data_IF_951181038782
#
_entry.id   IF_951181038782
#
_cell.length_a   1.000
_cell.length_b   1.000
_cell.length_c   1.000
_cell.angle_alpha   90.00
_cell.angle_beta   90.00
_cell.angle_gamma   90.00
#
_symmetry.space_group_name_H-M   'P 1'
#
loop_
_entity.id
_entity.type
_entity.pdbx_description
1 polymer ?
#
# COMPACT_ATOMS: atom_id res chain seq x y z
N UNK A 1 27.29 16.17 -43.61
CA UNK A 1 25.52 16.33 -43.22
C UNK A 1 25.10 15.17 -42.74
N UNK A 2 25.40 13.78 -42.93
CA UNK A 2 24.95 12.55 -42.47
C UNK A 2 25.79 12.14 -41.35
N UNK A 3 26.74 12.78 -41.28
CA UNK A 3 27.16 12.67 -39.91
C UNK A 3 26.78 13.71 -39.18
N UNK A 4 26.79 14.67 -39.17
CA UNK A 4 26.13 15.69 -38.11
C UNK A 4 24.50 15.70 -37.91
N UNK A 5 23.58 15.05 -38.58
CA UNK A 5 22.31 14.43 -38.43
C UNK A 5 22.44 13.52 -37.29
N UNK A 6 23.51 12.39 -37.34
CA UNK A 6 23.62 11.30 -36.62
C UNK A 6 23.36 11.84 -35.09
N UNK A 7 24.60 12.89 -34.73
CA UNK A 7 24.72 13.61 -33.98
C UNK A 7 23.83 14.31 -33.19
N UNK A 8 23.09 14.57 -33.90
CA UNK A 8 22.03 15.48 -33.39
C UNK A 8 20.90 14.95 -32.63
N UNK A 9 20.64 13.44 -33.73
CA UNK A 9 19.81 12.24 -33.49
C UNK A 9 20.02 11.67 -31.97
N UNK A 10 21.12 11.19 -31.64
CA UNK A 10 21.80 10.88 -30.59
C UNK A 10 21.40 11.77 -29.35
N UNK A 11 21.72 12.97 -29.28
CA UNK A 11 21.65 14.02 -28.40
C UNK A 11 20.26 14.32 -28.21
N UNK A 12 19.34 14.42 -28.97
CA UNK A 12 17.96 14.58 -28.87
C UNK A 12 17.22 13.36 -28.39
N UNK A 13 17.88 12.12 -28.54
CA UNK A 13 17.40 10.82 -27.98
C UNK A 13 17.55 10.77 -27.11
N UNK A 14 18.87 11.13 -26.12
CA UNK A 14 19.61 11.17 -24.60
C UNK A 14 18.44 12.08 -23.51
N UNK A 15 18.31 13.59 -24.31
CA UNK A 15 17.41 14.40 -23.56
C UNK A 15 15.77 13.98 -23.62
N UNK A 16 15.79 13.24 -24.25
CA UNK A 16 14.17 13.25 -24.35
C UNK A 16 13.84 11.66 -23.58
N UNK A 17 15.32 11.00 -23.22
CA UNK A 17 14.58 9.52 -22.28
C UNK A 17 15.56 9.90 -20.96
N UNK A 18 16.46 11.27 -20.70
CA UNK A 18 15.98 12.09 -19.45
C UNK A 18 15.50 12.41 -19.14
N UNK A 19 14.85 13.38 -19.54
CA UNK A 19 13.14 13.77 -19.41
C UNK A 19 11.89 13.00 -19.09
N UNK A 20 12.07 11.81 -19.53
CA UNK A 20 10.96 10.97 -19.21
C UNK A 20 11.38 10.42 -17.94
N UNK A 21 12.53 9.76 -17.51
CA UNK A 21 13.30 9.10 -16.68
C UNK A 21 12.88 10.19 -15.13
N UNK A 22 13.11 11.25 -15.54
CA UNK A 22 12.48 12.57 -14.51
C UNK A 22 11.35 12.59 -14.19
N UNK A 23 10.39 12.91 -14.88
CA UNK A 23 8.76 12.60 -15.23
C UNK A 23 8.37 11.36 -13.99
N UNK A 24 8.81 10.11 -14.60
CA UNK A 24 8.65 8.97 -13.99
C UNK A 24 8.86 9.10 -12.35
N UNK A 25 10.38 9.05 -12.68
CA UNK A 25 10.72 9.10 -11.10
C UNK A 25 9.95 10.64 -9.61
N UNK A 26 9.54 11.69 -10.57
CA UNK A 26 8.91 12.33 -10.04
C UNK A 26 7.20 11.60 -9.18
N UNK A 27 6.61 11.29 -10.38
CA UNK A 27 5.67 10.57 -10.11
C UNK A 27 5.72 9.20 -9.12
N UNK A 28 7.05 8.39 -9.25
CA UNK A 28 7.08 7.68 -8.05
C UNK A 28 7.34 8.20 -6.59
N UNK A 29 7.77 9.37 -6.56
CA UNK A 29 7.91 10.28 -5.41
C UNK A 29 6.22 10.66 -4.94
N UNK A 30 5.62 11.29 -6.04
CA UNK A 30 4.13 11.30 -5.10
C UNK A 30 3.51 10.38 -4.73
N UNK A 31 3.53 9.06 -5.64
CA UNK A 31 2.54 8.02 -4.92
C UNK A 31 3.44 7.64 -3.72
N UNK A 32 4.87 7.50 -3.42
CA UNK A 32 5.55 6.95 -1.68
C UNK A 32 4.83 8.02 -1.13
N UNK A 33 4.99 9.93 -0.97
CA UNK A 33 4.26 10.51 -0.41
C UNK A 33 2.51 10.28 -0.23
N UNK A 34 1.76 9.82 -0.99
CA UNK A 34 0.37 9.42 -1.04
C UNK A 34 0.20 8.10 0.03
N UNK A 35 0.76 7.46 -0.36
CA UNK A 35 1.21 6.49 0.58
C UNK A 35 1.07 6.37 1.73
N UNK A 36 2.33 7.93 2.38
CA UNK A 36 2.35 7.78 3.72
C UNK A 36 1.62 8.73 4.19
N UNK A 37 0.78 9.42 3.39
CA UNK A 37 -0.35 9.80 4.25
C UNK A 37 -1.72 9.26 4.39
N UNK A 38 -1.80 7.97 3.52
CA UNK A 38 -3.03 7.75 3.21
C UNK A 38 -2.99 6.41 4.88
N UNK A 39 -1.74 5.62 4.46
CA UNK A 39 -2.19 4.21 5.00
C UNK A 39 -1.92 4.63 6.88
N UNK A 40 -1.57 5.50 7.32
CA UNK A 40 -1.76 5.45 9.22
C UNK A 40 -3.03 5.95 9.16
N UNK A 41 -3.93 6.60 8.60
CA UNK A 41 -5.33 6.53 8.66
C UNK A 41 -6.42 5.85 7.89
N UNK A 42 -5.57 4.30 7.20
CA UNK A 42 -6.72 3.78 6.67
C UNK A 42 -8.19 3.51 7.25
N UNK A 43 -7.92 2.98 8.86
CA UNK A 43 -9.22 2.75 9.52
C UNK A 43 -10.02 3.77 9.67
N UNK A 44 -9.91 4.92 9.45
CA UNK A 44 -10.30 6.40 9.34
C UNK A 44 -11.25 7.05 8.48
N UNK A 45 -10.05 6.95 7.73
CA UNK A 45 -10.65 8.07 6.45
C UNK A 45 -10.04 7.03 5.15
N UNK A 46 -10.85 7.34 4.14
CA UNK A 46 -10.74 6.93 3.03
C UNK A 46 -9.51 7.47 1.96
N UNK A 47 -8.53 6.28 1.54
CA UNK A 47 -7.46 5.88 0.87
C UNK A 47 -7.68 7.12 -1.13
N UNK A 48 -6.46 7.50 -1.18
CA UNK A 48 -6.21 8.25 -2.41
C UNK A 48 -6.34 7.46 -3.49
N UNK A 49 -7.58 7.30 -4.05
CA UNK A 49 -7.76 6.25 -5.20
C UNK A 49 -7.11 6.71 -6.39
N UNK A 50 -6.27 8.22 -6.89
CA UNK A 50 -6.70 8.61 -7.96
C UNK A 50 -5.40 7.70 -8.84
N UNK A 51 -4.08 7.69 -7.74
CA UNK A 51 -2.84 6.58 -8.45
C UNK A 51 -2.68 5.37 -8.28
N UNK A 52 -3.72 4.79 -8.55
CA UNK A 52 -4.20 3.28 -8.75
C UNK A 52 -5.13 3.48 -10.31
N UNK A 53 -4.52 1.98 -10.77
CA UNK A 53 -5.39 1.89 -12.38
C UNK A 53 -6.57 1.67 -12.16
N UNK A 54 -7.53 1.65 -13.22
CA UNK A 54 -9.15 0.75 -13.07
C UNK A 54 -9.09 0.07 -12.90
N UNK A 55 -7.98 -1.21 -13.33
CA UNK A 55 -7.87 -2.56 -13.05
C UNK A 55 -6.90 -3.28 -12.28
N UNK A 56 -6.56 -2.31 -11.39
CA UNK A 56 -5.71 -2.61 -9.76
C UNK A 56 -5.73 -4.18 -9.18
N UNK A 57 -4.93 -5.38 -9.23
CA UNK A 57 -5.17 -5.91 -8.71
C UNK A 57 -4.42 -6.17 -7.47
N UNK A 58 -5.66 -6.78 -6.47
CA UNK A 58 -5.11 -6.79 -5.06
C UNK A 58 -5.04 -7.83 -4.56
N UNK A 59 -3.97 -8.66 -3.50
CA UNK A 59 -4.23 -9.77 -2.67
C UNK A 59 -3.37 -9.47 -1.61
N UNK A 60 -4.30 -10.37 -0.68
CA UNK A 60 -3.58 -10.63 0.62
C UNK A 60 -3.92 -11.86 0.99
N UNK A 61 -3.45 -12.31 2.30
CA UNK A 61 -3.52 -14.23 2.50
C UNK A 61 -4.86 -14.61 2.92
N UNK A 62 -5.86 -13.29 2.42
CA UNK A 62 -7.55 -14.02 2.79
C UNK A 62 -8.58 -13.29 1.25
N UNK A 63 -7.68 -12.31 0.54
CA UNK A 63 -8.75 -11.66 -0.22
C UNK A 63 -7.62 -11.87 -1.59
N UNK A 64 -8.18 -12.00 -2.73
CA UNK A 64 -7.81 -11.96 -4.52
C UNK A 64 -8.73 -11.05 -5.19
N UNK A 65 -8.27 -10.09 -5.76
CA UNK A 65 -9.38 -9.44 -6.34
C UNK A 65 -8.84 -8.66 -7.72
N UNK A 66 -9.83 -8.14 -8.60
CA UNK A 66 -9.63 -7.41 -9.56
C UNK A 66 -10.21 -5.72 -9.46
N UNK A 67 -9.47 -4.93 -10.14
CA UNK A 67 -10.83 -3.78 -10.39
C UNK A 67 -10.74 -2.09 -8.81
N UNK A 68 -11.20 -1.41 -9.52
CA UNK A 68 -10.76 -0.32 -8.35
C UNK A 68 -12.15 0.04 -7.47
N UNK A 69 -13.14 -1.05 -8.42
CA UNK A 69 -14.57 -0.59 -7.35
C UNK A 69 -14.44 -1.71 -6.14
N UNK A 70 -13.74 -2.72 -6.62
CA UNK A 70 -13.49 -3.81 -5.41
C UNK A 70 -12.72 -3.48 -4.19
N UNK A 71 -11.45 -2.68 -5.14
CA UNK A 71 -10.64 -1.67 -4.25
C UNK A 71 -11.14 -1.36 -2.91
N UNK A 72 -11.89 -0.25 -3.73
CA UNK A 72 -12.60 0.87 -2.73
C UNK A 72 -13.54 -0.22 -1.76
N UNK A 73 -14.42 -1.02 -2.31
CA UNK A 73 -15.30 -2.05 -1.12
C UNK A 73 -14.69 -2.74 0.25
N UNK A 74 -13.51 -2.85 -0.34
CA UNK A 74 -12.48 -3.66 0.66
C UNK A 74 -11.59 -2.68 1.66
N UNK A 75 -11.63 -1.40 1.64
CA UNK A 75 -10.78 -0.04 1.90
C UNK A 75 -11.95 0.16 2.74
N UNK A 76 -13.36 0.12 2.77
CA UNK A 76 -14.96 0.94 3.24
C UNK A 76 -14.91 -0.41 4.03
N UNK A 77 -14.88 -1.25 3.77
CA UNK A 77 -15.18 -2.47 4.87
C UNK A 77 -14.14 -2.66 5.75
N UNK A 78 -12.91 -2.55 5.58
CA UNK A 78 -12.00 -2.71 6.86
C UNK A 78 -12.41 -1.51 7.63
N UNK A 79 -12.52 -0.15 7.21
CA UNK A 79 -12.80 0.72 8.02
C UNK A 79 -14.46 0.46 8.54
N UNK A 80 -14.95 -0.26 8.10
CA UNK A 80 -16.46 -0.47 8.87
C UNK A 80 -16.34 -1.67 9.89
N UNK A 81 -15.74 -2.46 9.46
CA UNK A 81 -15.48 -3.44 10.49
C UNK A 81 -14.47 -2.94 11.85
N UNK A 82 -12.98 -2.07 11.12
CA UNK A 82 -12.92 -0.84 12.69
C UNK A 82 -13.42 -0.36 13.57
N UNK A 83 -14.45 -0.06 13.30
CA UNK A 83 -15.62 1.25 13.75
C UNK A 83 -16.42 0.15 15.06
N UNK A 84 -16.61 -1.30 14.29
CA UNK A 84 -17.64 -1.86 14.40
C UNK A 84 -16.70 -2.74 15.73
N UNK A 85 -15.65 -3.97 15.56
CA UNK A 85 -15.30 -4.61 16.01
C UNK A 85 -14.22 -4.13 17.32
N UNK A 86 -13.67 -2.76 17.08
CA UNK A 86 -12.03 -1.88 17.77
C UNK A 86 -13.08 -1.48 18.67
N UNK A 87 -12.31 -0.79 20.26
CA UNK A 87 -11.99 0.02 20.84
C UNK A 87 -11.60 1.12 20.48
N UNK A 88 -9.86 0.46 20.17
CA UNK A 88 -8.73 0.77 19.13
C UNK A 88 -8.18 0.46 18.25
N UNK A 89 -7.82 0.46 17.29
CA UNK A 89 -7.07 0.20 16.34
C UNK A 89 -6.06 0.85 15.41
N UNK A 90 -4.91 0.40 15.28
CA UNK A 90 -3.66 2.16 14.64
C UNK A 90 -3.19 0.88 13.98
N UNK A 91 -2.72 1.89 12.70
CA UNK A 91 -2.08 1.56 11.25
C UNK A 91 -0.54 1.98 11.59
N UNK A 92 0.22 1.02 11.81
CA UNK A 92 1.75 1.90 12.32
C UNK A 92 2.42 1.70 10.92
N UNK A 93 3.00 2.98 10.41
CA UNK A 93 3.57 2.82 8.99
C UNK A 93 5.12 3.09 9.48
N UNK A 94 5.98 2.22 9.03
CA UNK A 94 7.27 2.46 9.46
C UNK A 94 8.51 2.85 8.27
N UNK A 95 7.83 2.09 7.12
CA UNK A 95 8.59 3.26 6.30
C UNK A 95 7.69 2.92 4.49
N UNK A 96 8.09 3.84 3.50
CA UNK A 96 7.50 4.21 2.05
C UNK A 96 8.96 4.06 1.50
N UNK A 97 9.02 2.92 0.86
CA UNK A 97 10.78 3.18 -0.07
C UNK A 97 10.61 2.92 -1.45
N UNK A 98 11.38 2.93 -2.40
CA UNK A 98 11.30 2.89 -3.73
C UNK A 98 12.34 1.21 -4.14
N UNK A 99 11.76 0.12 -3.91
CA UNK A 99 12.79 -1.20 -3.32
C UNK A 99 12.94 -1.70 -4.67
N UNK A 100 12.42 -1.31 -6.16
CA UNK A 100 12.81 -1.61 -7.38
C UNK A 100 12.27 -0.44 -8.09
N UNK A 101 12.76 -0.01 -10.01
CA UNK A 101 12.42 0.68 -10.38
C UNK A 101 10.87 0.73 -10.41
N UNK A 102 10.27 0.05 -10.60
CA UNK A 102 8.82 0.12 -10.44
C UNK A 102 7.88 -0.49 -9.80
N UNK A 103 8.89 -0.58 -8.73
CA UNK A 103 8.09 -1.18 -7.47
C UNK A 103 8.62 -0.46 -6.22
N UNK A 104 7.22 0.27 -5.33
CA UNK A 104 7.93 0.39 -4.02
C UNK A 104 7.06 -0.52 -2.66
N UNK A 105 7.32 -0.67 -1.46
CA UNK A 105 7.53 -1.23 -0.46
C UNK A 105 7.23 -0.39 0.91
N UNK A 106 5.76 -0.59 1.45
CA UNK A 106 5.58 -0.59 2.62
C UNK A 106 5.63 -1.40 3.41
N UNK A 107 6.04 -1.09 4.61
CA UNK A 107 6.68 -2.04 6.18
C UNK A 107 5.63 -1.03 7.40
N UNK A 108 5.05 -2.13 7.68
CA UNK A 108 3.80 -1.92 8.92
C UNK A 108 3.12 -2.62 9.93
N UNK A 109 3.25 -2.23 10.79
CA UNK A 109 2.67 -2.96 11.95
C UNK A 109 0.73 -2.56 12.27
N UNK A 110 0.55 -3.74 12.30
CA UNK A 110 -1.53 -3.31 12.78
C UNK A 110 -1.11 -4.12 14.17
N UNK A 111 -2.26 -2.88 14.98
CA UNK A 111 -2.64 -3.22 16.44
C UNK A 111 -3.47 -2.64 16.63
N UNK A 112 -4.39 -3.37 17.85
CA UNK A 112 -6.24 -2.97 18.53
C UNK A 112 -6.38 -3.78 19.37
N UNK A 113 -7.32 -3.18 20.16
CA UNK A 113 -8.12 -3.75 20.94
C UNK A 113 -9.35 -4.13 20.72
N UNK A 114 -9.78 -5.25 20.42
CA UNK A 114 -11.10 -5.43 20.31
C UNK A 114 -12.48 -4.84 21.32
N UNK A 115 -13.55 -4.76 21.09
CA UNK A 115 -14.44 -4.37 22.24
C UNK A 115 -15.32 -5.66 22.38
N UNK A 116 -14.47 -6.10 23.15
CA UNK A 116 -15.32 -7.75 24.13
C UNK A 116 -14.95 -7.54 24.92
N UNK A 117 -15.36 -7.84 26.61
CA UNK A 117 -15.50 -8.04 27.75
C UNK A 117 -13.75 -8.60 28.38
N UNK A 118 -13.27 -9.24 27.56
CA UNK A 118 -11.71 -9.59 28.22
C UNK A 118 -10.62 -8.96 26.53
N UNK A 119 -10.98 -7.70 26.25
CA UNK A 119 -10.54 -6.68 25.77
C UNK A 119 -9.19 -7.70 24.93
N UNK A 120 -9.88 -8.15 24.10
CA UNK A 120 -8.43 -9.11 23.36
C UNK A 120 -7.69 -8.08 22.39
N UNK A 121 -6.71 -8.06 22.48
CA UNK A 121 -5.89 -7.57 21.85
C UNK A 121 -5.12 -8.46 20.35
N UNK A 122 -5.18 -7.70 19.14
CA UNK A 122 -4.78 -8.10 18.14
C UNK A 122 -2.91 -7.26 17.81
N UNK A 123 -2.48 -8.08 16.83
CA UNK A 123 -0.95 -7.67 17.10
C UNK A 123 -0.37 -8.60 15.82
N UNK A 124 0.19 -7.66 14.71
CA UNK A 124 0.74 -8.15 13.36
C UNK A 124 1.61 -7.45 12.39
N UNK A 125 2.36 -7.49 12.01
CA UNK A 125 3.29 -7.28 10.84
C UNK A 125 3.46 -7.39 9.58
N UNK A 126 3.41 -6.43 8.54
CA UNK A 126 3.47 -6.85 7.63
C UNK A 126 4.00 -6.14 6.42
N UNK A 127 4.19 -5.96 5.01
CA UNK A 127 4.30 -5.26 4.34
C UNK A 127 3.44 -5.36 2.50
N UNK A 128 4.05 -4.16 2.49
CA UNK A 128 2.75 -4.41 1.00
C UNK A 128 3.98 -3.72 -0.29
N UNK A 129 3.50 -4.78 -0.96
CA UNK A 129 4.87 -3.91 -2.61
C UNK A 129 3.21 -3.74 -3.49
N UNK A 130 3.38 -2.92 -4.11
CA UNK A 130 3.13 -1.58 -4.95
C UNK A 130 3.43 -2.22 -6.31
N UNK A 131 3.62 -2.33 -7.71
CA UNK A 131 3.96 -2.22 -8.85
C UNK A 131 3.16 -1.06 -9.35
N UNK A 132 4.11 -0.58 -10.07
CA UNK A 132 3.45 0.81 -11.09
C UNK A 132 3.87 0.53 -12.20
N UNK A 133 3.10 0.91 -13.43
CA UNK A 133 2.64 1.11 -14.83
C UNK A 133 3.66 2.33 -15.71
N UNK A 134 3.60 2.36 -16.41
CA UNK A 134 4.85 3.40 -17.11
C UNK A 134 4.24 4.93 -16.75
N UNK A 135 2.96 5.17 -16.66
CA UNK A 135 2.10 6.27 -16.37
C UNK A 135 2.55 6.42 -15.03
N UNK A 136 3.36 5.83 -13.96
CA UNK A 136 3.28 5.63 -12.49
C UNK A 136 1.78 5.57 -12.14
N UNK A 137 1.38 4.79 -12.55
CA UNK A 137 -0.54 4.85 -11.41
C UNK A 137 0.01 3.00 -10.95
N UNK A 138 -0.21 2.39 -9.86
CA UNK A 138 0.02 1.19 -9.24
C UNK A 138 -1.37 0.66 -9.73
N UNK A 139 -0.94 -0.65 -10.49
CA UNK A 139 -1.65 -2.04 -11.22
C UNK A 139 -1.27 -2.92 -10.63
N UNK A 140 -0.49 -3.45 -9.71
CA UNK A 140 -0.60 -4.22 -8.80
C UNK A 140 -0.26 -4.18 -7.29
N UNK A 141 -1.40 -4.58 -6.12
CA UNK A 141 -0.96 -4.40 -4.29
C UNK A 141 -1.21 -5.91 -4.11
N UNK A 142 -0.19 -5.80 -3.23
CA UNK A 142 -0.08 -7.13 -2.32
C UNK A 142 0.48 -6.91 -1.07
N UNK A 143 0.06 -7.81 -0.26
CA UNK A 143 0.34 -7.81 1.08
C UNK A 143 0.54 -9.01 1.86
N UNK A 144 1.87 -8.72 2.59
CA UNK A 144 1.98 -10.13 3.31
C UNK A 144 1.83 -9.72 4.68
N UNK A 145 1.94 -10.98 5.66
CA UNK A 145 1.40 -10.75 6.78
C UNK A 145 2.38 -11.72 7.48
N UNK A 146 3.38 -11.61 8.49
CA UNK A 146 4.24 -12.12 9.57
C UNK A 146 3.43 -13.36 10.24
N UNK A 147 1.71 -13.55 10.09
CA UNK A 147 1.12 -14.66 10.70
C UNK A 147 0.17 -14.85 9.44
N UNK A 148 -0.08 -16.29 10.32
CA UNK A 148 -1.14 -16.71 9.25
C UNK A 148 -2.42 -16.38 9.54
N UNK A 149 -3.35 -16.15 8.78
CA UNK A 149 -4.79 -15.33 9.17
C UNK A 149 -5.60 -16.32 10.47
N UNK A 150 -5.69 -17.59 10.58
CA UNK A 150 -6.06 -18.12 11.33
C UNK A 150 -5.31 -17.97 12.92
N UNK A 151 -3.81 -17.50 12.67
CA UNK A 151 -3.10 -17.00 14.09
C UNK A 151 -3.61 -15.75 14.53
N UNK A 152 -3.96 -14.80 13.12
CA UNK A 152 -4.45 -13.53 13.98
C UNK A 152 -6.10 -13.69 14.96
N UNK A 153 -6.69 -14.43 14.17
CA UNK A 153 -8.08 -15.15 14.63
C UNK A 153 -8.07 -15.20 16.32
N UNK A 154 -7.17 -16.13 16.10
CA UNK A 154 -6.75 -16.87 17.66
C UNK A 154 -6.77 -15.77 18.74
N UNK A 155 -6.00 -14.66 18.40
CA UNK A 155 -5.90 -13.28 19.05
C UNK A 155 -7.13 -13.11 19.93
N UNK A 156 -8.40 -13.09 18.95
CA UNK A 156 -9.70 -12.49 19.21
C UNK A 156 -9.84 -13.50 20.64
N UNK A 157 -9.59 -14.43 20.98
CA UNK A 157 -10.23 -15.19 21.52
C UNK A 157 -9.09 -15.57 23.04
N UNK A 158 -7.70 -15.13 22.79
CA UNK A 158 -7.36 -14.49 24.00
C UNK A 158 -7.60 -13.21 25.18
N UNK A 159 -7.11 -13.64 26.37
CA UNK A 159 -8.04 -12.36 27.09
C UNK A 159 -6.47 -11.56 27.21
N UNK A 160 -6.59 -10.33 27.27
CA UNK A 160 -6.11 -9.42 27.05
C UNK A 160 -4.98 -9.48 28.46
N UNK A 161 -3.80 -9.34 28.38
CA UNK A 161 -2.84 -9.40 29.76
C UNK A 161 -3.03 -8.21 29.35
N UNK A 162 -3.74 -7.53 31.20
CA UNK A 162 -3.75 -5.97 31.66
C UNK A 162 -2.02 -5.71 31.97
N UNK A 163 -1.60 -5.10 31.50
CA UNK A 163 -0.43 -3.87 31.71
C UNK A 163 -0.63 -3.18 33.14
N UNK A 164 -0.49 -3.83 34.27
CA UNK A 164 -0.10 -3.12 35.33
C UNK A 164 1.75 -2.11 35.16
#
# INVERSE_FOLDING_TARGET
IIFYLAKINKTFSHYFLEGIGVDYQTQINQVIETIKGDLPTLFEKDISYNIYTQDIYFQDPVNKFKGKVNYRIIFWTLRFHARLFFTEIHFDLHDVYQSAEDIITATWTVRGVLRVPWQAHIFFNGYSTYKLNQDGLIYEHKDTWDRKPGEILQQFFRKGKAHN
#
